data_IF_771400390346
#
_entry.id   IF_771400390346
#
_cell.length_a   1.000
_cell.length_b   1.000
_cell.length_c   1.000
_cell.angle_alpha   90.00
_cell.angle_beta   90.00
_cell.angle_gamma   90.00
#
_symmetry.space_group_name_H-M   'P 1'
#
loop_
_entity.id
_entity.type
_entity.pdbx_description
1 polymer ?
#
# COMPACT_ATOMS: atom_id res chain seq x y z
N UNK A 1 -14.85 -7.44 -23.24
CA UNK A 1 -12.95 -7.48 -22.19
C UNK A 1 -13.74 -7.23 -21.08
N UNK A 2 -13.24 -8.07 -20.01
CA UNK A 2 -13.57 -7.97 -18.34
C UNK A 2 -12.81 -6.73 -18.37
N UNK A 3 -12.94 -5.53 -17.69
CA UNK A 3 -11.87 -4.51 -16.83
C UNK A 3 -12.08 -4.77 -15.46
N UNK A 4 -10.66 -4.87 -15.32
CA UNK A 4 -10.34 -5.02 -13.90
C UNK A 4 -10.05 -3.44 -13.05
N UNK A 5 -10.22 -3.61 -11.47
CA UNK A 5 -10.13 -2.23 -10.94
C UNK A 5 -8.49 -1.77 -11.13
N UNK A 6 -8.72 -0.76 -10.79
CA UNK A 6 -7.11 -0.53 -10.16
C UNK A 6 -6.38 -0.65 -9.78
N UNK A 7 -5.11 -0.99 -8.79
CA UNK A 7 -4.51 -1.49 -7.73
C UNK A 7 -4.80 -0.56 -6.58
N UNK A 8 -5.56 -1.35 -5.95
CA UNK A 8 -6.42 -0.75 -4.49
C UNK A 8 -4.85 0.07 -3.80
N UNK A 9 -3.75 -0.83 -3.50
CA UNK A 9 -3.08 -0.51 -2.91
C UNK A 9 -1.81 0.87 -3.34
N UNK A 10 -1.42 0.92 -4.47
CA UNK A 10 -1.28 2.11 -5.14
C UNK A 10 -1.71 3.32 -4.87
N UNK A 11 -3.55 2.86 -5.74
CA UNK A 11 -4.51 3.84 -5.72
C UNK A 11 -4.26 4.62 -4.15
N UNK A 12 -4.52 3.81 -2.91
CA UNK A 12 -4.54 4.79 -2.23
C UNK A 12 -3.25 5.16 -1.58
N UNK A 13 -1.95 4.95 -2.15
CA UNK A 13 -1.03 5.65 -1.88
C UNK A 13 -1.18 6.93 -2.54
N UNK A 14 -1.48 7.08 -3.82
CA UNK A 14 -1.28 8.05 -4.43
C UNK A 14 -2.68 9.17 -3.99
N UNK A 15 -3.66 8.56 -3.18
CA UNK A 15 -4.64 9.54 -3.02
C UNK A 15 -4.05 9.79 -1.80
N UNK A 16 -3.58 9.35 -0.40
CA UNK A 16 -2.53 10.21 0.47
C UNK A 16 -1.53 11.02 0.17
N UNK A 17 -0.97 10.83 -1.01
CA UNK A 17 0.27 11.56 -1.33
C UNK A 17 -0.32 13.26 -2.49
N UNK A 18 -1.78 12.86 -2.49
CA UNK A 18 -2.24 14.02 -3.63
C UNK A 18 -1.60 13.05 -4.47
N UNK A 19 -1.69 12.49 -4.82
CA UNK A 19 -0.72 12.59 -6.44
C UNK A 19 -2.02 12.19 -8.00
N UNK A 20 -2.07 12.44 -8.96
CA UNK A 20 -2.92 12.15 -10.22
C UNK A 20 -2.78 10.85 -10.72
N UNK A 21 -3.85 10.24 -11.02
CA UNK A 21 -3.51 9.09 -11.38
C UNK A 21 -5.59 9.07 -12.15
N UNK A 22 -5.79 8.10 -12.76
CA UNK A 22 -6.87 7.67 -13.63
C UNK A 22 -7.60 7.17 -12.09
N UNK A 23 -8.87 7.75 -12.20
CA UNK A 23 -9.79 7.06 -10.90
C UNK A 23 -11.02 6.23 -11.49
N UNK A 24 -11.34 6.16 -12.40
CA UNK A 24 -12.14 5.04 -13.32
C UNK A 24 -11.33 4.05 -12.40
N UNK A 25 -12.98 3.13 -11.98
CA UNK A 25 -12.65 1.62 -11.67
C UNK A 25 -12.10 1.58 -10.20
N UNK A 26 -12.19 2.35 -9.89
CA UNK A 26 -11.70 2.35 -7.83
C UNK A 26 -12.51 1.57 -7.29
N UNK A 27 -12.34 1.29 -5.95
CA UNK A 27 -12.88 0.93 -5.09
C UNK A 27 -13.35 1.27 -4.53
N UNK A 28 -14.10 1.24 -3.46
CA UNK A 28 -14.80 1.90 -2.10
C UNK A 28 -14.20 2.72 -1.05
N UNK A 29 -12.84 1.78 -1.01
CA UNK A 29 -11.56 1.94 0.13
C UNK A 29 -10.75 2.84 -0.44
N UNK A 30 -10.53 3.05 -2.05
CA UNK A 30 -9.91 4.02 -2.23
C UNK A 30 -10.68 5.38 -2.55
N UNK A 31 -12.16 5.44 -2.75
CA UNK A 31 -12.98 6.60 -2.55
C UNK A 31 -12.80 7.25 -1.29
N UNK A 32 -13.11 6.42 -0.01
CA UNK A 32 -12.75 6.75 1.11
C UNK A 32 -11.44 7.16 1.41
N UNK A 33 -10.34 7.15 1.30
CA UNK A 33 -9.41 7.50 1.09
C UNK A 33 -8.65 8.86 0.41
N UNK A 34 -9.35 8.38 -0.87
CA UNK A 34 -9.36 9.98 -1.49
C UNK A 34 -10.04 11.09 -0.92
N UNK A 35 -11.32 11.04 -0.54
CA UNK A 35 -12.16 12.26 0.16
C UNK A 35 -11.51 12.25 1.47
N UNK A 36 -10.76 11.19 2.29
CA UNK A 36 -10.26 12.06 3.15
C UNK A 36 -9.36 12.54 3.36
N UNK A 37 -8.33 11.89 1.98
CA UNK A 37 -6.69 12.59 1.91
C UNK A 37 -7.32 14.29 0.97
N UNK A 38 -8.00 14.70 0.61
CA UNK A 38 -8.45 15.59 -0.06
C UNK A 38 -9.32 16.79 1.26
N UNK A 39 -9.99 16.24 1.85
CA UNK A 39 -10.61 17.01 3.11
C UNK A 39 -9.28 17.36 4.00
N UNK A 40 -8.73 16.74 4.17
CA UNK A 40 -7.29 17.14 5.34
C UNK A 40 -6.30 17.91 4.15
N UNK A 41 -6.23 18.20 3.02
CA UNK A 41 -5.35 19.04 2.41
C UNK A 41 -6.48 20.68 2.54
N UNK A 42 -7.48 20.35 2.56
CA UNK A 42 -8.27 21.82 2.66
C UNK A 42 -8.57 22.43 3.56
N UNK A 43 -8.66 21.10 4.89
CA UNK A 43 -8.63 21.84 5.81
C UNK A 43 -8.04 22.10 7.17
N UNK A 44 -8.25 23.38 7.63
CA UNK A 44 -6.80 23.89 9.11
C UNK A 44 -6.97 23.82 10.25
N UNK A 45 -8.36 23.34 10.47
CA UNK A 45 -8.92 23.05 11.66
C UNK A 45 -9.06 21.52 12.39
N UNK A 46 -9.28 21.52 13.51
CA UNK A 46 -9.97 20.42 14.02
C UNK A 46 -10.64 19.18 13.35
N UNK A 47 -10.83 18.42 12.60
CA UNK A 47 -10.81 17.30 11.82
C UNK A 47 -11.36 15.90 11.89
N UNK A 48 -12.84 15.40 11.80
CA UNK A 48 -12.76 14.05 11.74
C UNK A 48 -13.01 13.92 10.60
N UNK A 49 -12.41 12.35 9.94
CA UNK A 49 -12.03 11.53 9.03
C UNK A 49 -12.84 10.73 8.82
N UNK A 50 -13.53 9.85 7.69
CA UNK A 50 -14.01 9.15 8.10
C UNK A 50 -13.87 8.67 6.83
N UNK A 51 -13.25 7.10 6.93
CA UNK A 51 -12.34 5.94 6.50
C UNK A 51 -13.37 5.12 5.96
N UNK A 52 -14.82 4.28 5.93
CA UNK A 52 -14.97 3.67 5.63
C UNK A 52 -14.43 2.24 5.88
N UNK A 53 -14.70 1.68 5.22
CA UNK A 53 -13.50 0.44 5.66
C UNK A 53 -12.53 0.38 5.32
N UNK A 54 -11.99 1.54 4.96
CA UNK A 54 -10.46 1.65 4.56
C UNK A 54 -8.82 1.53 4.87
N UNK A 55 -9.14 0.03 5.94
CA UNK A 55 -8.14 -0.39 6.91
C UNK A 55 -6.70 -0.49 6.31
N UNK A 56 -6.22 0.39 5.12
CA UNK A 56 -4.69 0.69 4.60
C UNK A 56 -5.02 2.02 4.31
N UNK A 57 -6.23 2.55 4.25
CA UNK A 57 -6.32 4.03 3.92
C UNK A 57 -6.10 4.63 5.64
N UNK A 58 -6.92 4.54 6.17
CA UNK A 58 -6.37 4.84 7.91
C UNK A 58 -4.74 5.03 8.24
N UNK A 59 -4.30 3.56 7.84
CA UNK A 59 -3.25 3.59 8.60
C UNK A 59 -1.89 4.71 7.20
N UNK A 60 -2.13 4.82 6.63
CA UNK A 60 -1.54 5.37 5.62
C UNK A 60 -1.64 6.72 6.16
N UNK A 61 -2.69 7.51 6.58
CA UNK A 61 -3.20 8.71 6.54
C UNK A 61 -2.80 8.86 7.97
N UNK A 62 -3.09 8.13 8.80
CA UNK A 62 -2.07 8.25 10.57
C UNK A 62 -0.93 8.65 10.60
N UNK A 63 0.02 7.96 9.60
CA UNK A 63 1.11 8.46 9.59
C UNK A 63 1.54 9.61 8.75
N UNK A 64 0.83 9.90 7.47
CA UNK A 64 0.83 11.21 6.82
C UNK A 64 0.20 12.73 8.20
N UNK A 65 -0.55 12.40 8.14
CA UNK A 65 -1.38 13.18 9.63
C UNK A 65 -0.29 13.49 10.78
N UNK A 66 0.00 12.52 11.45
CA UNK A 66 1.12 12.32 12.19
C UNK A 66 2.37 13.13 11.94
N UNK A 67 3.24 13.22 10.69
CA UNK A 67 4.37 13.94 10.48
C UNK A 67 3.89 15.16 10.23
N UNK A 68 2.19 15.71 9.62
CA UNK A 68 2.24 16.99 9.53
C UNK A 68 2.50 17.70 10.74
N UNK A 69 2.20 17.61 11.47
CA UNK A 69 1.88 17.90 13.19
C UNK A 69 0.50 18.51 13.18
N UNK A 70 -0.51 18.37 12.93
CA UNK A 70 -2.24 19.17 13.01
C UNK A 70 -2.45 17.40 13.35
N UNK A 71 -3.35 17.88 14.04
CA UNK A 71 -4.64 17.44 15.19
C UNK A 71 -5.86 17.18 14.09
N UNK A 72 -6.32 15.88 14.05
CA UNK A 72 -7.30 15.32 13.63
C UNK A 72 -7.63 13.69 14.17
N UNK A 73 -8.67 13.39 13.95
CA UNK A 73 -9.94 12.23 14.51
C UNK A 73 -10.04 11.63 13.31
N UNK A 74 -9.26 10.10 13.34
CA UNK A 74 -9.35 9.50 12.25
C UNK A 74 -10.69 8.32 13.01
N UNK A 75 -11.40 7.88 11.92
CA UNK A 75 -12.97 6.95 11.99
C UNK A 75 -13.21 6.17 10.91
N UNK A 76 -13.77 5.16 11.34
CA UNK A 76 -14.25 4.17 10.15
C UNK A 76 -15.62 3.17 11.02
N UNK A 77 -16.13 2.53 9.43
CA UNK A 77 -17.27 1.67 9.80
C UNK A 77 -16.94 0.62 10.76
N UNK A 78 -18.64 -0.01 11.61
CA UNK A 78 -18.11 -1.16 12.32
C UNK A 78 -17.10 -2.11 12.20
N UNK A 79 -16.99 -2.36 10.80
CA UNK A 79 -15.65 -3.60 10.87
C UNK A 79 -14.34 -2.81 10.81
N UNK A 80 -14.35 -1.72 10.66
CA UNK A 80 -12.36 -1.18 10.57
C UNK A 80 -12.91 -0.43 12.10
N UNK A 81 -13.41 -0.06 12.69
CA UNK A 81 -13.48 -0.06 13.94
C UNK A 81 -13.36 -0.89 15.19
N UNK A 82 -13.35 -2.46 14.45
CA UNK A 82 -12.23 -3.82 15.19
C UNK A 82 -11.06 -4.00 15.00
N UNK A 83 -11.06 -3.43 13.88
CA UNK A 83 -9.55 -3.50 13.58
C UNK A 83 -7.96 -2.66 14.28
N UNK A 84 -6.95 -4.03 14.83
CA UNK A 84 -6.27 -3.14 15.69
C UNK A 84 -5.52 -2.03 15.33
N UNK A 85 -5.13 -1.10 15.76
CA UNK A 85 -4.37 0.07 15.48
C UNK A 85 -2.51 0.53 15.90
N UNK A 86 -2.42 -0.26 17.21
CA UNK A 86 -1.21 -0.34 18.11
C UNK A 86 0.27 -0.41 17.11
N UNK A 87 -0.61 -1.04 16.16
CA UNK A 87 1.51 -1.90 15.57
C UNK A 87 1.33 -0.80 14.31
N UNK A 88 0.81 0.91 14.15
CA UNK A 88 1.09 2.17 13.65
C UNK A 88 1.38 3.01 14.79
N UNK A 89 0.23 2.94 15.58
CA UNK A 89 0.49 3.84 16.91
C UNK A 89 2.00 4.05 17.79
N UNK A 90 1.75 2.80 18.04
CA UNK A 90 3.22 2.62 18.59
C UNK A 90 4.35 2.73 18.22
N UNK A 91 5.22 2.77 17.30
CA UNK A 91 6.18 3.23 16.36
C UNK A 91 6.07 4.49 16.16
N UNK A 92 5.03 5.26 16.11
CA UNK A 92 4.97 6.59 15.77
C UNK A 92 4.55 7.56 17.01
N UNK A 93 4.30 6.88 18.24
CA UNK A 93 4.72 7.31 19.41
C UNK A 93 5.71 6.93 20.03
N UNK A 94 6.80 6.42 19.40
CA UNK A 94 7.88 6.26 20.00
C UNK A 94 8.89 6.97 19.16
N UNK A 95 8.51 7.08 17.90
CA UNK A 95 8.81 9.00 17.08
C UNK A 95 8.77 10.13 17.76
N UNK A 96 7.84 10.32 18.83
CA UNK A 96 7.35 11.36 19.30
C UNK A 96 5.73 12.15 18.64
N UNK A 97 5.33 11.09 18.10
CA UNK A 97 4.01 11.29 17.54
C UNK A 97 2.64 11.40 19.17
N UNK A 98 1.61 12.26 19.05
CA UNK A 98 0.81 11.81 20.08
C UNK A 98 -0.41 10.99 19.68
N UNK A 99 -0.57 10.28 19.61
CA UNK A 99 -1.55 9.56 19.14
C UNK A 99 -2.20 8.40 20.05
N UNK A 100 -3.75 8.73 20.57
CA UNK A 100 -4.53 7.95 21.00
C UNK A 100 -5.51 6.94 20.52
N UNK A 101 -5.72 5.75 20.94
CA UNK A 101 -6.85 4.99 20.38
C UNK A 101 -7.40 4.21 21.25
N UNK A 102 -8.93 4.39 20.75
CA UNK A 102 -9.93 3.33 21.38
C UNK A 102 -9.79 2.29 22.36
N UNK A 103 -9.83 1.87 23.86
CA UNK A 103 -9.48 1.22 24.61
C UNK A 103 -8.03 0.49 23.90
N UNK A 104 -6.74 2.05 24.27
CA UNK A 104 -5.85 1.46 23.59
C UNK A 104 -5.34 0.31 22.63
N UNK A 105 -6.83 1.01 21.50
CA UNK A 105 -6.46 -0.54 20.39
C UNK A 105 -7.42 -0.46 19.34
N UNK A 106 -8.35 0.36 19.36
CA UNK A 106 -9.09 0.48 18.11
C UNK A 106 -8.80 1.97 17.29
N UNK A 107 -9.74 2.03 16.43
CA UNK A 107 -10.53 3.29 16.48
C UNK A 107 -11.44 3.55 17.03
N UNK A 108 -11.59 4.56 17.20
CA UNK A 108 -11.39 6.34 16.96
C UNK A 108 -9.62 6.34 16.74
N UNK A 109 -9.28 6.80 15.78
CA UNK A 109 -7.63 7.33 15.58
C UNK A 109 -7.70 8.53 16.06
N UNK A 110 -6.76 9.46 17.54
CA UNK A 110 -6.87 10.59 18.46
C UNK A 110 -5.57 10.86 18.13
N UNK A 111 -5.26 11.47 16.99
CA UNK A 111 -3.94 12.33 16.58
C UNK A 111 -3.68 13.71 17.25
N UNK A 112 -3.20 14.10 18.07
CA UNK A 112 -2.83 15.04 18.84
C UNK A 112 -1.61 16.36 17.98
N UNK A 113 -1.40 17.52 18.32
CA UNK A 113 -0.36 18.16 17.68
C UNK A 113 1.02 18.00 18.27
N UNK A 114 2.10 17.65 17.27
CA UNK A 114 3.02 16.89 17.96
C UNK A 114 4.06 17.30 16.92
N UNK A 115 5.16 16.94 17.24
CA UNK A 115 6.71 16.84 16.26
C UNK A 115 7.21 15.87 16.35
N UNK A 116 7.41 15.55 15.33
CA UNK A 116 8.07 14.15 15.25
C UNK A 116 10.22 13.98 15.46
N UNK A 117 10.61 13.34 15.87
CA UNK A 117 12.20 13.74 16.36
C UNK A 117 13.04 13.41 15.04
N UNK A 118 13.98 14.29 14.46
CA UNK A 118 14.77 13.89 13.47
C UNK A 118 15.54 12.89 13.56
N UNK A 119 16.24 11.87 12.05
CA UNK A 119 16.58 10.77 12.39
C UNK A 119 16.46 9.39 12.84
N UNK A 120 15.29 9.21 13.11
CA UNK A 120 14.69 8.25 13.33
C UNK A 120 15.22 7.31 12.97
N UNK A 121 15.13 5.89 13.62
CA UNK A 121 15.88 4.60 13.09
C UNK A 121 14.79 3.39 13.43
N UNK A 122 13.70 2.77 12.51
CA UNK A 122 12.83 1.41 13.00
C UNK A 122 13.02 0.14 13.01
N UNK A 123 13.40 -0.53 13.54
CA UNK A 123 13.25 -2.15 13.21
C UNK A 123 11.80 -2.77 13.24
N UNK A 124 11.42 -3.50 11.88
CA UNK A 124 10.04 -3.96 11.76
C UNK A 124 10.10 -5.24 12.83
N UNK A 125 9.44 -5.44 13.24
CA UNK A 125 9.13 -6.51 14.23
C UNK A 125 8.57 -7.72 13.47
N UNK A 126 8.00 -7.31 12.30
CA UNK A 126 7.13 -8.17 12.05
C UNK A 126 6.61 -7.55 10.23
N UNK A 127 7.02 -8.36 9.48
CA UNK A 127 6.69 -7.96 7.64
C UNK A 127 5.75 -7.15 7.77
N UNK A 128 5.83 -6.07 7.40
CA UNK A 128 4.64 -4.98 7.27
C UNK A 128 4.44 -3.95 6.20
N UNK A 129 4.26 -3.95 5.05
CA UNK A 129 4.10 -3.24 3.98
C UNK A 129 3.00 -1.66 4.82
N UNK A 130 2.24 -2.14 5.63
CA UNK A 130 1.75 -0.61 6.21
C UNK A 130 2.21 -0.02 7.47
N UNK A 131 3.00 -0.90 8.09
CA UNK A 131 3.74 -0.14 8.82
C UNK A 131 4.86 0.88 8.33
N UNK A 132 5.65 0.30 7.54
CA UNK A 132 7.10 0.43 6.13
C UNK A 132 6.15 1.48 5.29
N UNK A 133 5.19 1.48 5.31
CA UNK A 133 4.49 2.73 4.37
C UNK A 133 3.69 3.97 5.17
N UNK A 134 3.18 3.65 6.55
CA UNK A 134 3.12 4.58 7.52
C UNK A 134 4.25 5.38 8.18
N UNK A 135 5.32 5.02 8.15
CA UNK A 135 6.57 5.76 8.69
C UNK A 135 6.85 6.52 7.37
N UNK A 136 6.93 5.99 6.26
CA UNK A 136 7.63 6.55 4.67
C UNK A 136 6.67 8.40 4.84
N UNK A 137 5.76 7.69 4.58
CA UNK A 137 4.46 9.04 4.77
C UNK A 137 4.69 9.72 6.05
N UNK A 138 5.20 9.36 7.23
CA UNK A 138 5.35 10.64 8.44
C UNK A 138 6.79 11.12 7.98
N UNK A 139 7.85 10.73 7.37
CA UNK A 139 8.55 11.07 7.60
C UNK A 139 8.57 12.15 5.82
N UNK A 140 8.09 11.76 5.28
CA UNK A 140 7.89 12.77 4.00
C UNK A 140 6.85 13.97 4.64
N UNK A 141 5.87 14.28 5.60
CA UNK A 141 4.97 15.18 5.87
C UNK A 141 5.52 16.00 6.86
N UNK A 142 6.62 14.57 7.65
CA UNK A 142 7.38 16.05 8.94
C UNK A 142 8.91 16.24 8.30
N UNK A 143 8.95 16.41 7.11
CA UNK A 143 10.40 16.97 6.53
C UNK A 143 11.59 16.13 7.29
N UNK A 144 11.42 14.63 7.38
CA UNK A 144 12.84 14.29 8.45
C UNK A 144 13.48 12.81 7.47
N UNK A 145 14.33 12.68 8.14
CA UNK A 145 14.96 11.26 8.04
C UNK A 145 14.53 10.23 8.61
N UNK A 146 14.48 8.99 8.02
CA UNK A 146 13.92 7.88 8.54
C UNK A 146 14.62 6.63 7.91
N UNK A 147 15.40 5.97 8.61
CA UNK A 147 15.87 4.45 8.68
C UNK A 147 15.00 3.32 8.85
N UNK A 148 14.40 2.70 7.92
CA UNK A 148 13.84 1.55 8.35
C UNK A 148 14.39 0.19 8.07
N UNK A 149 14.36 -0.71 9.01
CA UNK A 149 15.03 -2.06 8.90
C UNK A 149 14.19 -3.11 8.56
N UNK A 150 14.22 -3.91 7.85
CA UNK A 150 13.31 -4.73 6.96
C UNK A 150 14.18 -6.11 7.42
N UNK A 151 13.96 -6.94 7.89
CA UNK A 151 14.14 -8.19 8.06
C UNK A 151 13.81 -9.53 7.17
N UNK A 152 12.67 -9.45 6.86
CA UNK A 152 11.84 -9.57 5.93
C UNK A 152 11.04 -9.03 4.76
N UNK A 153 11.78 -9.03 3.49
CA UNK A 153 10.94 -8.56 2.54
C UNK A 153 9.38 -7.94 2.41
N UNK A 154 8.97 -6.98 2.46
CA UNK A 154 7.45 -6.85 2.54
C UNK A 154 6.80 -5.60 1.05
N UNK A 155 5.86 -5.82 0.70
CA UNK A 155 5.42 -4.89 -0.72
C UNK A 155 6.12 -3.46 -0.38
N UNK A 156 6.75 -3.21 -1.77
CA UNK A 156 7.74 -1.90 -1.89
C UNK A 156 6.65 -0.87 -2.42
N UNK A 157 5.56 -1.16 -2.61
CA UNK A 157 4.44 -0.10 -3.55
C UNK A 157 4.84 1.66 -3.14
N UNK A 158 5.44 1.80 -1.57
CA UNK A 158 5.57 2.97 -1.16
C UNK A 158 6.89 3.46 -1.71
N UNK A 159 8.00 2.68 -1.61
CA UNK A 159 9.44 3.23 -1.97
C UNK A 159 9.18 3.42 -3.33
N UNK A 160 8.39 2.36 -4.68
CA UNK A 160 8.58 2.75 -5.75
C UNK A 160 8.16 4.14 -6.07
N UNK A 161 6.96 4.14 -5.78
CA UNK A 161 5.72 5.78 -6.01
C UNK A 161 7.03 7.30 -5.30
N UNK A 162 7.28 6.64 -4.35
CA UNK A 162 8.35 8.03 -4.04
C UNK A 162 9.31 8.08 -4.66
N UNK A 163 10.12 6.97 -5.34
CA UNK A 163 11.03 7.19 -6.06
C UNK A 163 10.68 7.79 -7.48
N UNK A 164 9.40 7.11 -8.19
CA UNK A 164 9.13 7.79 -9.30
C UNK A 164 8.68 9.23 -8.97
N UNK A 165 8.34 9.83 -7.96
CA UNK A 165 8.25 11.17 -7.42
C UNK A 165 9.40 11.45 -7.43
N UNK A 166 10.88 11.40 -7.63
CA UNK A 166 11.95 12.12 -7.35
C UNK A 166 12.81 11.92 -6.10
N UNK A 167 11.86 11.35 -5.35
CA UNK A 167 12.45 11.39 -3.77
C UNK A 167 13.24 10.48 -3.57
N UNK A 168 14.60 11.32 -2.84
CA UNK A 168 15.76 10.38 -2.30
C UNK A 168 15.27 9.09 -1.01
N UNK A 169 15.13 8.59 -1.87
CA UNK A 169 14.75 6.77 -1.06
C UNK A 169 15.37 5.70 -1.51
N UNK A 170 16.32 4.69 -0.99
CA UNK A 170 16.70 3.50 -1.48
C UNK A 170 17.27 3.06 -0.28
N UNK A 171 17.49 1.37 -0.76
CA UNK A 171 17.42 -0.18 -0.22
C UNK A 171 19.32 -0.04 0.12
N UNK A 172 19.45 -0.33 1.29
CA UNK A 172 21.07 -0.95 1.53
C UNK A 172 20.90 -2.20 2.47
N UNK A 173 20.99 -3.22 1.63
CA UNK A 173 20.67 -4.85 2.19
C UNK A 173 19.15 -4.90 2.94
N UNK A 174 19.20 -4.31 4.17
CA UNK A 174 18.09 -4.89 4.77
C UNK A 174 17.28 -3.95 5.38
N UNK A 175 18.12 -2.44 4.92
CA UNK A 175 17.78 -1.25 5.51
C UNK A 175 17.22 -0.07 4.35
N UNK A 176 15.87 0.64 4.57
CA UNK A 176 15.36 1.59 3.68
C UNK A 176 15.51 3.13 4.31
N UNK A 177 16.59 3.45 3.92
CA UNK A 177 16.87 4.88 3.89
C UNK A 177 16.13 5.67 3.21
N UNK A 178 15.57 6.81 3.75
CA UNK A 178 14.22 7.80 2.99
C UNK A 178 14.77 9.20 3.66
N UNK A 179 15.46 10.28 2.74
CA UNK A 179 15.26 11.56 3.37
C UNK A 179 14.15 12.29 2.98
N UNK A 180 13.06 12.67 3.67
CA UNK A 180 11.82 12.85 3.92
C UNK A 180 12.14 14.90 3.74
N UNK A 181 13.48 15.31 4.17
CA UNK A 181 13.43 16.75 3.90
C UNK A 181 13.34 17.43 2.52
N UNK A 182 13.45 16.77 1.73
CA UNK A 182 13.33 17.32 0.19
C UNK A 182 11.59 16.64 -0.29
N UNK A 183 11.48 17.74 -1.02
CA UNK A 183 9.91 18.07 -1.53
C UNK A 183 10.05 16.84 -2.80
N UNK A 184 8.93 16.23 -3.09
CA UNK A 184 8.57 15.53 -3.88
C UNK A 184 7.93 15.71 -5.17
N UNK A 185 8.14 15.22 -6.40
CA UNK A 185 7.59 15.90 -7.88
C UNK A 185 6.29 15.46 -8.08
N UNK A 186 5.23 16.20 -8.15
CA UNK A 186 4.00 15.83 -8.49
C UNK A 186 3.92 14.88 -9.93
N UNK A 187 3.67 14.08 -9.89
CA UNK A 187 3.17 13.29 -11.22
C UNK A 187 1.88 12.70 -11.52
N UNK A 188 1.64 12.74 -12.46
CA UNK A 188 0.67 11.66 -13.32
C UNK A 188 1.19 9.79 -12.96
N UNK A 189 0.50 9.49 -12.10
CA UNK A 189 0.51 7.72 -12.06
C UNK A 189 -0.23 6.76 -13.08
N UNK A 190 0.61 6.64 -13.72
CA UNK A 190 -0.62 5.42 -14.28
C UNK A 190 -0.76 4.02 -13.38
N UNK A 191 -1.75 3.67 -12.91
CA UNK A 191 -1.80 2.72 -11.77
C UNK A 191 -2.17 1.37 -12.70
N UNK A 192 -1.49 0.42 -12.15
CA UNK A 192 -1.93 -1.45 -13.12
C UNK A 192 -3.41 -1.91 -12.54
N UNK A 193 -3.48 -2.57 -13.23
CA UNK A 193 -4.87 -3.33 -12.86
C UNK A 193 -4.44 -4.18 -11.46
N UNK A 194 -5.63 -4.50 -10.67
CA UNK A 194 -5.16 -5.14 -9.20
C UNK A 194 -4.82 -6.70 -9.39
N UNK A 195 -3.37 -6.79 -9.15
CA UNK A 195 -3.21 -8.76 -9.15
C UNK A 195 -4.35 -9.28 -8.17
N UNK A 196 -4.36 -8.91 -7.32
CA UNK A 196 -5.42 -9.72 -6.36
C UNK A 196 -6.78 -9.77 -6.94
N UNK A 197 -7.56 -8.74 -7.75
CA UNK A 197 -8.84 -9.34 -8.45
C UNK A 197 -8.37 -9.67 -9.78
N UNK A 198 -7.02 -9.67 -10.23
CA UNK A 198 -6.52 -11.00 -11.10
C UNK A 198 -6.77 -12.40 -10.68
N UNK A 199 -6.44 -12.49 -9.70
CA UNK A 199 -6.52 -13.91 -9.21
C UNK A 199 -7.35 -14.53 -9.15
N UNK A 200 -8.57 -14.49 -9.14
CA UNK A 200 -10.15 -15.05 -9.11
C UNK A 200 -10.38 -15.04 -10.95
N UNK A 201 -9.52 -13.86 -11.82
CA UNK A 201 -9.97 -14.35 -13.44
C UNK A 201 -9.10 -15.74 -13.67
N UNK A 202 -7.52 -15.51 -13.11
CA UNK A 202 -6.62 -16.58 -13.27
C UNK A 202 -6.94 -18.07 -13.07
N UNK A 203 -7.75 -17.78 -11.79
CA UNK A 203 -8.24 -19.40 -11.13
C UNK A 203 -8.94 -19.57 -12.02
N UNK A 204 -10.50 -18.76 -12.28
CA UNK A 204 -11.25 -19.29 -13.37
C UNK A 204 -10.71 -19.45 -14.83
N UNK A 205 -10.04 -19.04 -15.31
CA UNK A 205 -9.12 -19.58 -16.94
C UNK A 205 -8.63 -21.05 -16.51
N UNK A 206 -7.94 -20.87 -15.44
CA UNK A 206 -7.19 -22.53 -15.12
C UNK A 206 -8.17 -23.91 -15.29
N UNK A 207 -9.57 -23.16 -14.26
CA UNK A 207 -10.17 -24.01 -14.19
C UNK A 207 -11.13 -24.37 -14.45
N UNK A 208 -11.66 -23.34 -15.67
CA UNK A 208 -12.57 -23.54 -17.26
C UNK A 208 -11.95 -23.86 -18.66
N UNK A 209 -10.57 -24.09 -18.29
CA UNK A 209 -9.60 -24.36 -19.74
C UNK A 209 -10.40 -23.22 -20.59
N UNK A 210 -9.69 -22.34 -20.00
CA UNK A 210 -10.20 -20.84 -20.98
C UNK A 210 -8.89 -19.68 -20.63
N UNK A 211 -8.42 -19.53 -22.30
CA UNK A 211 -7.37 -18.71 -21.98
C UNK A 211 -8.44 -17.11 -22.59
N UNK A 212 -8.51 -16.34 -21.77
CA UNK A 212 -8.96 -15.09 -21.51
C UNK A 212 -7.88 -14.28 -21.08
N UNK A 213 -7.30 -13.44 -22.04
CA UNK A 213 -5.91 -12.64 -21.82
C UNK A 213 -6.60 -11.68 -20.54
N UNK A 214 -5.91 -11.05 -19.70
CA UNK A 214 -5.76 -10.24 -18.42
C UNK A 214 -5.10 -9.26 -19.01
N UNK A 215 -5.32 -7.82 -19.24
CA UNK A 215 -4.07 -6.85 -20.07
C UNK A 215 -3.96 -5.82 -18.50
N UNK A 216 -2.79 -5.54 -18.56
CA UNK A 216 -1.53 -4.61 -17.96
C UNK A 216 -2.00 -5.15 -16.08
N UNK A 217 -1.79 -5.91 -15.47
CA UNK A 217 -2.06 -6.61 -14.40
C UNK A 217 -1.02 -6.16 -13.54
N UNK A 218 -0.35 -5.80 -12.71
CA UNK A 218 0.71 -5.60 -11.66
C UNK A 218 0.84 -6.34 -11.54
N UNK A 219 2.31 -6.67 -11.75
CA UNK A 219 2.73 -8.22 -11.61
C UNK A 219 4.36 -7.92 -10.65
N UNK A 220 3.97 -7.12 -9.99
CA UNK A 220 5.09 -6.65 -8.37
C UNK A 220 5.40 -8.30 -7.54
N UNK A 221 6.84 -8.89 -8.02
CA UNK A 221 7.38 -9.71 -7.02
C UNK A 221 6.67 -10.00 -5.70
N UNK A 222 7.03 -8.63 -5.00
CA UNK A 222 5.95 -8.99 -3.87
C UNK A 222 4.98 -9.34 -3.63
N UNK A 223 4.27 -9.20 -4.76
CA UNK A 223 2.79 -9.80 -4.65
C UNK A 223 2.26 -10.78 -5.70
N UNK A 224 3.48 -11.47 -6.46
CA UNK A 224 3.13 -12.35 -7.60
C UNK A 224 3.90 -13.99 -7.08
N UNK A 225 3.42 -14.66 -5.81
CA UNK A 225 3.53 -15.85 -4.94
C UNK A 225 2.69 -16.86 -5.68
N UNK A 226 1.85 -16.13 -5.33
CA UNK A 226 0.37 -17.10 -6.56
C UNK A 226 0.95 -17.71 -7.89
N UNK A 227 1.41 -16.98 -8.36
CA UNK A 227 1.70 -17.56 -9.63
C UNK A 227 2.58 -18.75 -10.09
N UNK A 228 3.93 -18.17 -8.59
CA UNK A 228 4.47 -19.56 -9.02
C UNK A 228 4.05 -20.71 -8.10
N UNK A 229 2.84 -20.79 -7.29
CA UNK A 229 2.20 -22.29 -6.82
C UNK A 229 1.35 -22.95 -7.82
N UNK A 230 0.80 -22.02 -8.48
CA UNK A 230 -0.55 -22.48 -10.01
C UNK A 230 0.96 -23.33 -10.87
N UNK A 231 2.16 -22.35 -11.31
CA UNK A 231 3.07 -23.26 -12.03
C UNK A 231 3.45 -24.55 -11.37
N UNK A 232 3.84 -24.41 -9.95
CA UNK A 232 4.07 -25.81 -9.42
C UNK A 232 2.61 -26.70 -9.51
N UNK A 233 1.54 -26.54 -9.15
CA UNK A 233 0.57 -26.94 -9.52
C UNK A 233 0.43 -27.66 -11.02
N UNK A 234 1.07 -27.49 -11.94
CA UNK A 234 0.85 -27.79 -13.30
C UNK A 234 -0.01 -26.65 -14.37
N UNK A 235 0.13 -25.73 -13.89
CA UNK A 235 -0.84 -24.30 -14.66
C UNK A 235 0.49 -23.70 -15.51
N UNK A 236 -0.13 -23.23 -16.86
CA UNK A 236 0.69 -22.79 -17.66
C UNK A 236 0.48 -21.21 -17.95
N UNK A 237 1.56 -20.47 -17.09
CA UNK A 237 1.21 -19.31 -16.99
C UNK A 237 2.04 -18.09 -18.10
N UNK A 238 1.68 -17.41 -18.94
CA UNK A 238 2.42 -16.78 -19.96
C UNK A 238 2.14 -15.20 -19.70
N UNK A 239 3.25 -14.56 -19.57
CA UNK A 239 3.39 -13.04 -19.22
C UNK A 239 3.65 -12.27 -20.37
N UNK A 240 2.58 -11.31 -21.35
CA UNK A 240 3.10 -11.01 -22.38
C UNK A 240 3.18 -9.09 -22.05
N UNK A 241 3.73 -8.45 -22.87
CA UNK A 241 3.89 -7.10 -23.17
C UNK A 241 4.42 -6.61 -21.65
N UNK A 242 5.45 -7.21 -20.68
CA UNK A 242 5.90 -6.63 -19.38
C UNK A 242 6.53 -5.42 -20.03
N UNK A 243 6.45 -4.81 -19.08
CA UNK A 243 7.20 -3.27 -19.07
C UNK A 243 7.01 -2.82 -17.31
N UNK A 244 7.79 -1.52 -17.53
CA UNK A 244 7.73 -0.90 -16.32
C UNK A 244 7.26 0.75 -16.76
N UNK A 245 5.58 1.12 -15.88
CA UNK A 245 4.98 2.80 -16.05
C UNK A 245 4.98 2.53 -14.43
N UNK A 246 5.79 3.87 -14.51
CA UNK A 246 5.29 4.65 -12.94
C UNK A 246 5.99 4.03 -11.86
N UNK A 247 7.53 3.77 -12.61
CA UNK A 247 8.08 2.35 -11.71
C UNK A 247 7.33 1.18 -11.05
N UNK A 248 5.99 0.71 -11.36
CA UNK A 248 5.55 -0.48 -11.70
C UNK A 248 5.12 -1.33 -12.32
N UNK A 249 5.57 -2.63 -12.53
CA UNK A 249 5.86 -3.50 -13.22
C UNK A 249 4.26 -4.11 -13.60
N UNK A 250 4.36 -4.66 -15.24
CA UNK A 250 2.81 -4.71 -14.96
C UNK A 250 3.05 -6.08 -16.69
N UNK A 251 2.03 -6.59 -16.68
CA UNK A 251 2.14 -7.54 -18.19
C UNK A 251 0.91 -7.57 -18.68
N UNK A 252 0.28 -8.39 -19.53
CA UNK A 252 -0.70 -9.06 -19.71
C UNK A 252 -0.34 -10.56 -19.19
N UNK A 253 -1.46 -11.25 -18.60
CA UNK A 253 -1.07 -12.30 -18.43
C UNK A 253 -2.55 -13.70 -19.13
N UNK A 254 -1.55 -14.51 -19.40
CA UNK A 254 -2.89 -16.03 -19.93
C UNK A 254 -2.46 -16.80 -18.53
N UNK A 255 -3.55 -17.76 -18.68
CA UNK A 255 -3.18 -18.94 -17.30
C UNK A 255 -3.80 -20.21 -17.91
N UNK A 256 -3.64 -21.16 -18.27
CA UNK A 256 -4.17 -22.59 -18.63
C UNK A 256 -3.47 -23.53 -17.75
N UNK A 257 -4.10 -24.71 -18.35
CA UNK A 257 -3.40 -26.17 -18.20
C UNK A 257 -3.45 -26.60 -19.40
N UNK A 258 -2.41 -28.03 -19.20
CA UNK A 258 -2.00 -28.47 -20.74
C UNK A 258 -2.75 -29.83 -20.22
N UNK A 259 -2.88 -30.02 -18.87
CA UNK A 259 -2.46 -31.82 -18.82
C UNK A 259 -4.03 -31.96 -17.19
N UNK A 260 -3.34 -31.69 -15.95
CA UNK A 260 -3.91 -31.75 -15.14
C UNK A 260 -3.34 -30.62 -13.89
N UNK A 261 -4.13 -30.59 -12.89
CA UNK A 261 -3.43 -30.10 -11.87
C UNK A 261 -3.10 -30.61 -10.99
N UNK A 262 -2.18 -30.66 -9.88
CA UNK A 262 -1.52 -31.67 -9.01
C UNK A 262 -1.24 -30.62 -7.38
N UNK A 263 -1.72 -31.49 -6.49
CA UNK A 263 -1.93 -30.44 -5.06
C UNK A 263 -0.50 -30.49 -4.96
N UNK A 264 -0.16 -29.29 -4.18
CA UNK A 264 1.26 -28.74 -3.86
C UNK A 264 1.53 -28.21 -2.27
N UNK A 265 2.07 -28.31 -1.97
CA UNK A 265 2.44 -27.84 -0.30
C UNK A 265 2.95 -26.88 0.09
N UNK A 266 2.67 -25.72 0.50
CA UNK A 266 2.99 -24.50 0.71
C UNK A 266 3.39 -24.09 2.15
N UNK A 267 4.92 -23.68 2.06
CA UNK A 267 5.01 -23.17 3.47
C UNK A 267 5.08 -21.88 3.36
N UNK A 268 5.04 -20.54 4.89
CA UNK A 268 5.42 -19.58 4.79
C UNK A 268 6.01 -18.70 4.38
N UNK A 269 6.96 -19.55 3.59
CA UNK A 269 8.30 -18.36 2.70
C UNK A 269 8.08 -18.84 0.93
N UNK A 270 6.81 -19.04 1.00
CA UNK A 270 6.72 -18.99 -0.50
C UNK A 270 5.77 -17.50 -0.73
#
# INVERSE_FOLDING_TARGET
MIELPKDKSIAQRCAVLNLDFDERFIGEDVKNTLEAANQFAQCNEDLTLNLGNSGTGIRLLTGYIAGSGKKCTLIGDKSLSQRPMRRISDPLNTWGAQISLWEDKYPPIEIAESKLQPNFTYELEIPSAQIKSCLLLAALSSKTKIEIIENIPSRDHTERLLQECDAEIFREGNKIIFDGTKEITKKFIDVPKDFSSAAYLIAANILTNKDIPLKGIGINKTRTAFLNVLEEMGAKIELHNACIISNEPRADITARYDTYLKGVSISGQS
#
